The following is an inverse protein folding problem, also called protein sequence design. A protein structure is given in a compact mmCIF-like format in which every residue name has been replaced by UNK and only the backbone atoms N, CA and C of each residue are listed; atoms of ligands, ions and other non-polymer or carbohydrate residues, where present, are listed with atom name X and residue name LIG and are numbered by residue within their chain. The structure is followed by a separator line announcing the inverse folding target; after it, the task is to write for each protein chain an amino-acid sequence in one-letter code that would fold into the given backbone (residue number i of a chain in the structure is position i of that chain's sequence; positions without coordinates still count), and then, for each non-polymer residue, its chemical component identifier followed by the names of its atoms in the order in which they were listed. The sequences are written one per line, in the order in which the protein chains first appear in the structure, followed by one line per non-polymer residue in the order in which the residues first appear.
data_IF_403525053336
#
_entry.id   IF_403525053336
#
_cell.length_a   1.000
_cell.length_b   1.000
_cell.length_c   1.000
_cell.angle_alpha   90.00
_cell.angle_beta   90.00
_cell.angle_gamma   90.00
#
_symmetry.space_group_name_H-M   'P 1'
#
loop_
_entity.id
_entity.type
_entity.pdbx_description
1 polymer ?
#
# COMPACT_ATOMS: atom_id res chain seq x y z
N UNK A 1 10.97 -7.16 13.58
CA UNK A 1 10.88 -5.80 14.03
C UNK A 1 10.48 -4.99 12.82
N UNK A 2 9.45 -4.19 12.61
CA UNK A 2 9.25 -2.89 11.83
C UNK A 2 10.38 -1.42 11.41
N UNK A 3 10.83 -1.57 10.78
CA UNK A 3 11.47 -0.05 10.41
C UNK A 3 10.10 0.78 9.57
N UNK A 4 10.21 2.01 10.26
CA UNK A 4 9.45 2.96 10.06
C UNK A 4 10.32 4.00 8.98
N UNK A 5 9.33 4.43 8.13
CA UNK A 5 10.02 5.14 6.77
C UNK A 5 9.02 6.09 6.72
N UNK A 6 9.61 7.35 6.37
CA UNK A 6 8.66 8.72 6.36
C UNK A 6 9.01 8.94 4.42
N UNK A 7 7.83 9.13 3.40
CA UNK A 7 7.87 9.21 2.12
C UNK A 7 7.33 10.78 2.09
N UNK A 8 8.09 11.31 1.40
CA UNK A 8 7.25 12.85 0.93
C UNK A 8 6.59 12.97 -0.32
N UNK A 9 5.35 13.44 -0.39
CA UNK A 9 4.29 12.80 -1.19
C UNK A 9 4.00 14.39 -1.52
N UNK A 10 3.16 14.73 -2.67
CA UNK A 10 2.50 15.44 -3.32
C UNK A 10 1.02 15.48 -2.61
N UNK A 11 0.52 17.03 -2.46
CA UNK A 11 -1.30 17.22 -1.57
C UNK A 11 -1.62 16.42 -2.74
N UNK A 12 -1.97 16.34 -4.00
CA UNK A 12 -2.64 15.90 -4.35
C UNK A 12 -2.75 14.13 -4.16
N UNK A 13 -1.35 13.48 -4.40
CA UNK A 13 -0.79 12.52 -4.22
C UNK A 13 -1.48 12.00 -3.05
N UNK A 14 -1.36 12.43 -1.90
CA UNK A 14 -1.72 12.05 -0.39
C UNK A 14 -3.65 12.27 -0.75
N UNK A 15 -4.50 13.14 -1.02
CA UNK A 15 -6.14 13.27 -0.93
C UNK A 15 -6.63 11.70 -2.21
N UNK A 16 -5.67 11.65 -3.26
CA UNK A 16 -5.61 10.21 -4.03
C UNK A 16 -5.89 9.11 -3.27
N UNK A 17 -5.12 9.25 -2.13
CA UNK A 17 -5.04 7.93 -1.11
C UNK A 17 -5.51 7.84 0.06
N UNK A 18 -5.88 9.27 0.57
CA UNK A 18 -7.24 9.57 1.32
C UNK A 18 -8.43 8.90 0.56
N UNK A 19 -8.63 9.16 -0.64
CA UNK A 19 -9.94 8.56 -1.32
C UNK A 19 -10.31 7.22 -0.89
N UNK A 20 -8.91 6.46 -1.77
CA UNK A 20 -9.60 5.08 -1.36
C UNK A 20 -9.11 5.06 -0.05
N UNK A 21 -8.48 4.98 0.78
CA UNK A 21 -8.74 4.59 1.73
C UNK A 21 -9.92 4.56 2.13
N UNK A 22 -11.15 5.62 2.45
CA UNK A 22 -12.39 5.74 2.50
C UNK A 22 -13.13 4.79 1.72
N UNK A 23 -13.29 5.20 0.48
CA UNK A 23 -13.84 3.63 -0.42
C UNK A 23 -13.87 2.81 -0.52
N UNK A 24 -12.37 1.87 0.11
CA UNK A 24 -12.16 0.32 0.12
C UNK A 24 -12.08 0.14 2.14
N UNK A 25 -12.57 1.10 2.67
CA UNK A 25 -12.64 0.70 4.00
C UNK A 25 -11.23 0.48 5.09
N UNK A 26 -10.49 1.08 4.01
CA UNK A 26 -9.01 0.74 4.66
C UNK A 26 -8.58 1.67 5.46
N UNK A 27 -7.97 1.14 6.79
CA UNK A 27 -7.82 2.30 8.36
C UNK A 27 -6.49 2.64 8.48
N UNK A 28 -5.66 2.40 7.23
CA UNK A 28 -4.21 3.73 7.46
C UNK A 28 -4.21 3.66 5.85
N UNK A 29 -3.47 5.03 5.39
CA UNK A 29 -2.35 4.98 4.28
C UNK A 29 -2.05 3.87 4.05
N UNK A 30 -1.17 3.71 4.78
CA UNK A 30 -0.15 2.65 4.46
C UNK A 30 -0.71 1.16 3.97
N UNK A 31 -2.20 1.08 4.13
CA UNK A 31 -2.93 -0.19 4.23
C UNK A 31 -3.76 0.11 2.41
N UNK A 32 -3.52 1.51 2.06
CA UNK A 32 -3.87 1.48 0.77
C UNK A 32 -2.86 1.50 -0.27
N UNK A 33 -1.37 1.83 0.40
CA UNK A 33 -0.13 1.44 -0.88
C UNK A 33 0.15 0.06 -0.87
N UNK A 34 -0.10 -0.63 0.61
CA UNK A 34 -0.01 -2.29 0.46
C UNK A 34 -1.31 -2.57 -0.87
N UNK A 35 -2.23 -1.98 -0.46
CA UNK A 35 -3.51 -2.71 -1.75
C UNK A 35 -3.13 -2.71 -2.61
N UNK A 36 -2.34 -1.75 -3.10
CA UNK A 36 -1.73 -1.26 -4.84
C UNK A 36 -0.79 -2.34 -5.01
N UNK A 37 0.29 -2.33 -4.14
CA UNK A 37 1.56 -2.94 -4.04
C UNK A 37 0.82 -4.94 -4.30
N UNK A 38 -0.06 -4.79 -3.61
CA UNK A 38 -0.69 -6.48 -4.07
C UNK A 38 -1.55 -6.50 -5.18
N UNK A 39 -2.14 -5.85 -5.57
CA UNK A 39 -2.72 -5.72 -7.30
C UNK A 39 -1.77 -5.89 -8.25
N UNK A 40 -0.83 -4.94 -8.11
CA UNK A 40 0.25 -4.78 -8.76
C UNK A 40 1.68 -6.27 -9.26
N UNK A 41 1.50 -6.86 -7.74
CA UNK A 41 2.36 -7.76 -8.31
C UNK A 41 1.21 -8.99 -8.75
N UNK A 42 -0.22 -9.04 -8.04
CA UNK A 42 -1.25 -10.07 -8.61
C UNK A 42 -1.04 -10.30 -10.04
N UNK A 43 -1.29 -9.12 -10.99
CA UNK A 43 -1.24 -8.06 -12.03
C UNK A 43 0.08 -8.83 -12.76
N UNK A 44 0.81 -8.47 -12.08
CA UNK A 44 2.43 -8.96 -12.72
C UNK A 44 2.86 -10.36 -12.67
N UNK A 45 1.99 -10.78 -11.81
CA UNK A 45 3.06 -12.46 -11.57
C UNK A 45 4.15 -12.16 -10.75
N UNK A 46 4.22 -10.91 -10.07
CA UNK A 46 5.74 -10.50 -9.05
C UNK A 46 5.53 -10.91 -7.56
N UNK A 47 6.76 -12.25 -7.94
CA UNK A 47 6.78 -12.97 -6.58
C UNK A 47 7.35 -12.53 -5.26
N UNK A 48 8.07 -11.63 -5.71
CA UNK A 48 9.09 -11.07 -4.92
C UNK A 48 7.86 -10.02 -4.33
N UNK A 49 7.26 -8.98 -4.77
CA UNK A 49 5.87 -8.10 -4.35
C UNK A 49 5.28 -9.21 -2.95
N UNK A 50 4.72 -10.24 -4.09
CA UNK A 50 3.86 -11.11 -3.10
C UNK A 50 4.11 -11.48 -1.89
N UNK A 51 5.40 -11.47 -1.77
CA UNK A 51 6.55 -12.11 -0.54
C UNK A 51 5.79 -11.43 0.52
N UNK A 52 6.94 -9.99 0.12
CA UNK A 52 6.63 -9.34 0.77
C UNK A 52 5.46 -8.48 1.34
N UNK A 53 4.60 -8.94 0.39
CA UNK A 53 2.99 -8.32 1.05
C UNK A 53 2.01 -9.55 1.99
N UNK A 54 2.99 -10.61 1.70
CA UNK A 54 2.66 -11.76 2.44
C UNK A 54 3.11 -12.07 4.02
N UNK A 55 3.94 -11.48 4.29
CA UNK A 55 4.89 -11.34 5.37
C UNK A 55 3.89 -10.68 6.27
N UNK A 56 3.52 -11.92 7.70
CA UNK A 56 2.74 -11.08 8.26
C UNK A 56 4.07 -11.40 9.89
N UNK A 57 3.70 -10.49 10.69
CA UNK A 57 4.30 -9.98 12.28
C UNK A 57 4.10 -11.29 13.40
#
# INVERSE_FOLDING_TARGET
MMNTYILTLDESTVEGLELVKRKEFLDTVDDVIRFFLRDYAAYNQDEEIQNLMEVKE
#
